data_IF_136445993523
#
_entry.id   IF_136445993523
#
_cell.length_a   1.000
_cell.length_b   1.000
_cell.length_c   1.000
_cell.angle_alpha   90.00
_cell.angle_beta   90.00
_cell.angle_gamma   90.00
#
_symmetry.space_group_name_H-M   'P 1'
#
loop_
_entity.id
_entity.type
_entity.pdbx_description
1 polymer ?
#
# COMPACT_ATOMS: atom_id res chain seq x y z
N UNK A 1 -7.76 2.92 21.31
CA UNK A 1 -8.22 2.74 20.10
C UNK A 1 -7.11 3.44 18.94
N UNK A 2 -6.52 2.90 18.42
CA UNK A 2 -5.69 3.02 17.25
C UNK A 2 -5.88 4.39 16.26
N UNK A 3 -7.24 4.48 16.18
CA UNK A 3 -7.52 5.70 15.69
C UNK A 3 -7.84 7.25 16.01
N UNK A 4 -8.11 7.05 17.70
CA UNK A 4 -8.20 8.04 18.41
C UNK A 4 -7.17 8.10 19.20
N UNK A 5 -5.88 7.36 19.20
CA UNK A 5 -4.44 7.73 19.67
C UNK A 5 -4.05 8.31 18.32
N UNK A 6 -3.76 8.73 17.32
CA UNK A 6 -3.19 8.65 15.76
C UNK A 6 -3.92 10.07 15.29
N UNK A 7 -5.28 10.05 15.65
CA UNK A 7 -6.15 11.23 15.12
C UNK A 7 -6.73 10.57 13.71
N UNK A 8 -6.49 9.52 13.36
CA UNK A 8 -7.17 9.14 12.04
C UNK A 8 -8.55 8.88 11.81
N UNK A 9 -8.62 8.45 10.44
CA UNK A 9 -10.05 8.23 10.30
C UNK A 9 -10.26 6.74 10.42
N UNK A 10 -11.69 6.39 10.62
CA UNK A 10 -12.07 4.61 11.08
C UNK A 10 -12.07 4.08 9.48
N UNK A 11 -11.71 2.96 9.21
CA UNK A 11 -11.34 2.31 8.39
C UNK A 11 -12.73 0.84 7.55
N UNK A 12 -13.09 1.02 7.10
CA UNK A 12 -14.13 0.03 6.34
C UNK A 12 -13.74 -1.48 6.66
N UNK A 13 -14.51 -2.02 7.79
CA UNK A 13 -14.27 -3.45 8.19
C UNK A 13 -13.93 -4.64 6.81
N UNK A 14 -14.68 -4.31 5.70
CA UNK A 14 -14.30 -5.35 4.66
C UNK A 14 -13.79 -4.91 3.58
N UNK A 15 -12.65 -4.05 3.89
CA UNK A 15 -11.35 -3.40 3.21
C UNK A 15 -10.19 -3.62 3.75
N UNK A 16 -10.15 -3.67 5.28
CA UNK A 16 -9.05 -4.20 5.86
C UNK A 16 -7.92 -5.59 5.62
N UNK A 17 -6.69 -4.94 5.39
CA UNK A 17 -5.75 -5.90 5.00
C UNK A 17 -4.94 -5.72 5.90
N UNK A 18 -3.93 -6.54 6.34
CA UNK A 18 -2.99 -6.56 7.30
C UNK A 18 -1.35 -6.97 6.87
N UNK A 19 -0.45 -7.06 7.58
CA UNK A 19 0.82 -7.68 7.66
C UNK A 19 1.87 -7.00 8.02
N UNK A 20 2.65 -8.25 8.53
CA UNK A 20 3.99 -7.76 9.09
C UNK A 20 5.05 -8.08 8.61
N UNK A 21 6.21 -8.16 8.58
CA UNK A 21 7.60 -8.03 7.74
C UNK A 21 8.67 -8.76 9.52
N UNK A 22 9.16 -10.13 9.06
CA UNK A 22 9.81 -9.87 10.19
C UNK A 22 11.40 -9.18 10.25
N UNK A 23 11.96 -9.41 9.06
CA UNK A 23 12.86 -8.63 9.28
C UNK A 23 13.10 -7.11 9.48
N UNK A 24 12.41 -6.14 9.09
CA UNK A 24 11.80 -4.90 9.31
C UNK A 24 11.70 -4.74 10.60
N UNK A 25 10.78 -6.01 10.96
CA UNK A 25 9.60 -5.88 12.23
C UNK A 25 8.82 -4.80 12.51
N UNK A 26 8.26 -4.49 11.28
CA UNK A 26 7.21 -3.83 11.21
C UNK A 26 5.86 -3.87 10.57
N UNK A 27 4.77 -3.18 10.98
CA UNK A 27 3.60 -3.49 10.70
C UNK A 27 3.06 -3.10 9.92
N UNK A 28 1.81 -3.20 9.24
CA UNK A 28 0.88 -2.13 8.19
C UNK A 28 -0.51 -3.39 8.50
N UNK A 29 -1.55 -1.73 8.52
CA UNK A 29 -2.64 -1.88 8.49
C UNK A 29 -3.36 -1.15 7.24
N UNK A 30 -4.09 -1.32 6.50
CA UNK A 30 -4.47 -1.01 5.13
C UNK A 30 -5.66 -0.79 5.02
N UNK A 31 -6.71 0.18 4.75
CA UNK A 31 -8.04 0.24 4.44
C UNK A 31 -8.74 1.61 4.00
N UNK A 32 -9.94 1.50 3.62
CA UNK A 32 -10.66 2.98 3.50
C UNK A 32 -11.30 3.42 4.19
N UNK A 33 -11.16 4.70 4.19
CA UNK A 33 -12.15 5.57 4.53
C UNK A 33 -13.43 5.72 4.27
N UNK A 34 -14.48 6.09 5.29
CA UNK A 34 -15.43 6.94 4.53
C UNK A 34 -15.51 7.30 3.42
N UNK A 35 -14.68 8.13 3.09
CA UNK A 35 -14.86 8.52 1.57
C UNK A 35 -14.22 7.70 0.62
N UNK A 36 -13.70 6.24 0.89
CA UNK A 36 -13.38 5.78 -0.18
C UNK A 36 -12.13 5.57 -0.51
N UNK A 37 -11.29 6.41 0.37
CA UNK A 37 -9.79 6.80 0.63
C UNK A 37 -8.93 6.00 1.01
N UNK A 38 -8.17 5.24 0.42
CA UNK A 38 -6.86 4.27 1.41
C UNK A 38 -6.18 4.98 2.18
N UNK A 39 -6.00 4.53 3.22
CA UNK A 39 -5.20 5.11 4.50
C UNK A 39 -4.44 3.98 4.60
N UNK A 40 -3.55 4.24 5.11
CA UNK A 40 -2.31 2.79 5.77
C UNK A 40 -2.13 3.54 7.29
N UNK A 41 -2.05 2.66 8.18
CA UNK A 41 -1.41 2.83 9.96
C UNK A 41 -0.35 1.56 9.91
N UNK A 42 0.58 2.41 9.74
CA UNK A 42 2.51 1.59 10.09
C UNK A 42 2.60 1.44 11.49
N UNK A 43 3.40 0.62 11.94
CA UNK A 43 4.13 0.66 13.07
C UNK A 43 5.47 0.36 13.29
N UNK A 44 6.51 1.13 12.88
CA UNK A 44 7.92 0.27 13.34
C UNK A 44 8.49 0.32 14.65
N UNK A 45 9.41 0.02 14.82
CA UNK A 45 10.09 -0.47 16.40
C UNK A 45 10.60 1.29 16.94
N UNK A 46 11.13 1.46 16.05
CA UNK A 46 11.88 2.62 16.47
C UNK A 46 11.29 4.53 16.75
N UNK A 47 9.89 4.01 16.04
CA UNK A 47 9.17 5.40 15.51
C UNK A 47 7.65 4.83 15.91
N UNK A 48 7.01 4.14 16.47
CA UNK A 48 5.91 3.63 16.88
C UNK A 48 4.91 3.48 15.67
N UNK A 49 3.03 3.86 15.83
CA UNK A 49 2.46 3.96 14.96
C UNK A 49 2.55 5.39 14.63
N UNK A 50 2.21 5.26 13.04
CA UNK A 50 2.05 6.05 12.14
C UNK A 50 0.89 6.00 11.35
N UNK A 51 0.26 7.09 10.85
CA UNK A 51 -0.99 7.27 9.69
C UNK A 51 -0.61 8.02 8.80
N UNK A 52 -0.80 7.84 7.40
CA UNK A 52 -0.59 8.39 5.83
C UNK A 52 -1.92 8.18 5.26
N UNK A 53 -2.34 9.59 3.99
CA UNK A 53 -3.08 8.92 3.01
C UNK A 53 -2.37 8.34 2.01
N UNK A 54 -2.32 7.28 1.26
CA UNK A 54 -2.11 6.59 0.49
C UNK A 54 -2.28 7.18 -0.86
N UNK A 55 -3.24 8.52 -1.41
CA UNK A 55 -3.13 8.96 -2.08
C UNK A 55 -2.93 10.18 -1.97
N UNK A 56 -1.72 10.79 -0.90
CA UNK A 56 -1.50 11.95 -0.45
C UNK A 56 0.37 12.12 -1.08
N UNK A 57 0.70 11.36 -1.35
CA UNK A 57 1.98 11.19 -2.33
C UNK A 57 1.90 10.82 -3.74
N UNK A 58 1.18 10.85 -4.17
CA UNK A 58 0.80 10.18 -5.32
C UNK A 58 0.01 11.40 -6.44
N UNK A 59 0.30 11.52 -7.52
CA UNK A 59 -0.43 12.94 -8.78
C UNK A 59 -1.91 12.56 -8.54
N UNK A 60 -2.43 13.77 -8.37
CA UNK A 60 -4.14 13.21 -8.72
C UNK A 60 -4.32 12.92 -9.80
N UNK A 61 -3.71 13.44 -11.03
CA UNK A 61 -4.31 12.55 -12.09
C UNK A 61 -3.86 10.80 -12.23
N UNK A 62 -2.87 10.74 -11.90
CA UNK A 62 -2.91 9.39 -11.27
C UNK A 62 -3.33 8.43 -10.11
N UNK A 63 -3.77 9.20 -9.42
CA UNK A 63 -5.33 8.52 -8.83
C UNK A 63 -6.27 8.30 -9.38
N UNK A 64 -6.34 7.14 -9.66
CA UNK A 64 -8.09 6.43 -9.92
C UNK A 64 -9.07 7.46 -9.30
N UNK A 65 -9.36 8.32 -10.02
CA UNK A 65 -10.94 9.29 -9.62
C UNK A 65 -11.70 8.31 -8.94
N UNK A 66 -12.01 7.57 -8.05
CA UNK A 66 -12.57 5.98 -7.45
C UNK A 66 -12.49 5.93 -6.22
N UNK A 67 -13.13 4.44 -6.00
CA UNK A 67 -12.78 4.30 -4.73
C UNK A 67 -12.16 2.70 -4.53
N UNK A 68 -10.47 3.04 -4.21
CA UNK A 68 -9.71 1.74 -4.52
C UNK A 68 -9.90 0.28 -3.82
N UNK A 69 -10.82 -0.32 -4.56
CA UNK A 69 -10.71 -1.87 -3.51
C UNK A 69 -9.54 -2.25 -3.37
N UNK A 70 -8.80 -2.18 -1.96
CA UNK A 70 -7.75 -3.10 -1.92
C UNK A 70 -8.35 -4.59 -1.78
N UNK A 71 -7.27 -5.74 -2.30
CA UNK A 71 -7.74 -7.00 -2.04
C UNK A 71 -6.89 -7.53 -1.06
N UNK A 72 -5.76 -7.19 -1.67
CA UNK A 72 -4.62 -7.66 -0.40
C UNK A 72 -3.23 -7.00 -0.86
N UNK A 73 -2.42 -7.43 0.65
CA UNK A 73 -1.05 -7.06 0.59
C UNK A 73 -0.18 -7.79 0.79
N UNK A 74 1.27 -7.63 0.39
CA UNK A 74 2.32 -8.59 0.30
C UNK A 74 3.76 -7.71 0.72
N UNK A 75 4.85 -8.37 1.46
CA UNK A 75 6.44 -8.18 1.40
C UNK A 75 6.91 -8.80 0.14
N UNK A 76 7.45 -7.79 -0.47
CA UNK A 76 8.53 -8.33 -1.66
C UNK A 76 9.69 -7.99 -1.01
N UNK A 77 11.10 -9.22 -1.08
CA UNK A 77 12.16 -8.89 -0.49
C UNK A 77 12.60 -9.50 -1.74
N UNK A 78 13.68 -8.27 -2.39
CA UNK A 78 14.23 -8.23 -4.00
C UNK A 78 15.50 -8.33 -3.22
N UNK A 79 16.65 -9.32 -3.44
CA UNK A 79 18.08 -9.39 -3.26
C UNK A 79 18.58 -9.33 -4.67
N UNK A 80 18.82 -8.46 -5.18
CA UNK A 80 19.96 -8.01 -6.38
C UNK A 80 21.00 -6.98 -6.18
N UNK A 81 22.16 -7.87 -6.14
CA UNK A 81 23.41 -7.47 -6.27
C UNK A 81 23.79 -6.40 -7.20
N UNK A 82 24.28 -4.98 -6.45
CA UNK A 82 25.25 -4.39 -5.43
C UNK A 82 24.27 -4.21 -4.26
N UNK A 83 22.82 -3.98 -4.04
CA UNK A 83 21.99 -3.23 -3.60
C UNK A 83 21.66 -4.44 -2.21
N UNK A 84 21.85 -4.30 -1.17
CA UNK A 84 22.09 -4.83 0.58
C UNK A 84 19.85 -4.94 0.08
N UNK A 85 19.27 -5.87 0.45
CA UNK A 85 17.89 -5.67 0.88
C UNK A 85 17.02 -4.61 0.89
N UNK A 86 16.67 -4.56 -1.16
CA UNK A 86 15.00 -3.86 -1.25
C UNK A 86 14.00 -4.44 -0.62
N UNK A 87 13.64 -4.44 0.40
CA UNK A 87 12.37 -4.74 1.15
C UNK A 87 10.87 -3.37 0.79
N UNK A 88 9.88 -4.27 -0.17
CA UNK A 88 9.25 -3.47 -0.54
C UNK A 88 7.86 -4.04 -0.39
N UNK A 89 6.71 -3.39 0.03
CA UNK A 89 5.41 -3.39 0.15
C UNK A 89 4.98 -3.53 -0.95
N UNK A 90 3.70 -4.16 -1.39
CA UNK A 90 2.49 -4.13 -2.44
C UNK A 90 1.47 -4.33 -1.53
N UNK A 91 0.31 -3.27 -2.20
CA UNK A 91 -1.00 -3.24 -2.12
C UNK A 91 -1.37 -3.67 -3.72
N UNK A 92 -2.41 -4.38 -3.63
CA UNK A 92 -2.80 -4.84 -4.74
C UNK A 92 -4.53 -4.57 -4.74
N UNK A 93 -5.40 -3.95 -5.68
CA UNK A 93 -6.40 -3.59 -5.64
C UNK A 93 -7.28 -3.44 -7.22
N UNK A 94 -8.24 -2.51 -7.14
CA UNK A 94 -9.37 -3.00 -8.17
C UNK A 94 -9.38 -0.84 -8.39
N UNK A 95 -9.30 -0.47 -9.35
CA UNK A 95 -9.63 0.91 -9.38
C UNK A 95 -11.40 0.82 -9.93
N UNK A 96 -11.75 1.85 -10.15
CA UNK A 96 -13.21 1.96 -10.49
C UNK A 96 -13.42 1.41 -11.74
N UNK A 97 -12.78 1.42 -12.69
CA UNK A 97 -12.66 0.77 -14.25
C UNK A 97 -12.45 -0.65 -13.90
N UNK A 98 -12.08 -0.90 -12.94
CA UNK A 98 -12.26 -3.03 -12.79
C UNK A 98 -10.43 -3.28 -12.80
N UNK A 99 -9.65 -1.89 -13.18
CA UNK A 99 -8.18 -2.53 -13.28
C UNK A 99 -7.61 -3.06 -12.29
N UNK A 100 -6.85 -4.19 -12.63
CA UNK A 100 -5.60 -4.46 -11.38
C UNK A 100 -4.97 -3.35 -11.45
N UNK A 101 -4.52 -2.81 -9.88
CA UNK A 101 -3.87 -1.99 -9.82
C UNK A 101 -2.31 -2.21 -8.85
N UNK A 102 -1.16 -1.65 -8.81
CA UNK A 102 -0.22 -1.92 -7.55
C UNK A 102 0.11 -0.42 -6.66
N UNK A 103 0.08 -0.15 -5.66
CA UNK A 103 0.97 0.42 -4.97
C UNK A 103 2.52 -0.12 -4.74
N UNK A 104 3.06 0.41 -4.76
CA UNK A 104 4.46 -0.24 -4.07
C UNK A 104 5.16 0.90 -3.86
N UNK A 105 5.40 0.35 -2.29
CA UNK A 105 6.37 0.98 -1.33
C UNK A 105 7.38 0.48 -1.69
N UNK A 106 8.93 1.36 -1.17
CA UNK A 106 10.30 0.79 -1.12
C UNK A 106 11.39 1.47 -0.13
N UNK A 107 12.09 0.53 0.73
CA UNK A 107 12.79 0.86 1.77
C UNK A 107 14.09 1.64 1.26
N UNK A 108 14.34 2.44 0.21
CA UNK A 108 15.54 2.99 -0.22
C UNK A 108 15.16 3.97 -1.37
N UNK A 109 13.54 4.04 -2.18
CA UNK A 109 13.49 5.11 -2.96
C UNK A 109 13.18 6.15 -1.93
N UNK A 110 13.10 7.40 -3.11
CA UNK A 110 12.26 8.20 -2.61
C UNK A 110 11.07 7.97 -1.71
N UNK A 111 10.42 8.32 -0.82
CA UNK A 111 9.23 7.82 0.51
C UNK A 111 7.72 8.28 -0.50
N UNK A 112 8.16 7.35 -1.86
CA UNK A 112 6.79 7.42 -2.90
C UNK A 112 6.30 6.15 -2.81
N UNK A 113 5.31 6.53 -2.65
CA UNK A 113 4.48 5.01 -2.87
C UNK A 113 4.60 5.01 -4.45
N UNK A 114 4.72 3.80 -5.26
CA UNK A 114 4.39 4.20 -6.96
C UNK A 114 3.16 3.26 -7.56
N UNK A 115 2.57 4.44 -8.21
CA UNK A 115 1.09 3.35 -8.96
C UNK A 115 1.93 2.79 -10.34
N UNK A 116 0.96 1.44 -10.22
CA UNK A 116 1.58 0.54 -11.78
C UNK A 116 -0.16 0.52 -11.78
N UNK A 117 -0.82 0.35 -12.92
CA UNK A 117 -1.47 -0.09 -13.40
C UNK A 117 -1.45 -1.53 -14.11
N UNK A 118 -1.71 -2.74 -13.63
CA UNK A 118 -0.91 -4.28 -13.74
C UNK A 118 -1.70 -4.71 -15.24
N UNK A 119 -3.33 -4.31 -15.46
CA UNK A 119 -3.73 -4.69 -16.25
C UNK A 119 -2.86 -4.34 -18.15
N UNK A 120 -2.69 -2.77 -17.95
CA UNK A 120 -1.57 -2.65 -19.25
C UNK A 120 -0.46 -3.02 -19.29
N UNK A 121 -0.02 -3.82 -18.19
CA UNK A 121 1.43 -4.52 -18.43
C UNK A 121 1.49 -5.90 -18.09
N UNK A 122 0.50 -6.80 -17.85
CA UNK A 122 0.43 -7.66 -18.18
C UNK A 122 0.26 -8.19 -19.70
N UNK A 123 0.97 -9.25 -20.56
CA UNK A 123 0.86 -9.96 -21.30
C UNK A 123 0.12 -11.25 -21.06
N UNK A 124 -1.07 -11.96 -21.48
CA UNK A 124 -1.35 -13.11 -21.00
C UNK A 124 0.03 -14.10 -21.50
N UNK A 125 0.17 -15.04 -20.37
CA UNK A 125 1.07 -16.42 -21.07
C UNK A 125 -0.10 -17.26 -21.28
N UNK A 126 0.76 -17.53 -23.01
CA UNK A 126 -0.10 -18.79 -23.23
C UNK A 126 0.83 -19.80 -23.41
N UNK A 127 0.48 -21.03 -22.75
CA UNK A 127 1.16 -22.22 -22.53
C UNK A 127 1.31 -23.22 -24.35
#
# INVERSE_FOLDING_TARGET
NLTEELGGPTLAPDSLTSNYHIGLRTMNIVGQDSNGQARSYWWTPDGGWNIHALSGGLDPDLIPLGPWQISGTSWLTVVTPPYDYTHSQSLLGHNADGDLVRLLWRSHGPDEWVLQNLTMTSVPYFP
#
